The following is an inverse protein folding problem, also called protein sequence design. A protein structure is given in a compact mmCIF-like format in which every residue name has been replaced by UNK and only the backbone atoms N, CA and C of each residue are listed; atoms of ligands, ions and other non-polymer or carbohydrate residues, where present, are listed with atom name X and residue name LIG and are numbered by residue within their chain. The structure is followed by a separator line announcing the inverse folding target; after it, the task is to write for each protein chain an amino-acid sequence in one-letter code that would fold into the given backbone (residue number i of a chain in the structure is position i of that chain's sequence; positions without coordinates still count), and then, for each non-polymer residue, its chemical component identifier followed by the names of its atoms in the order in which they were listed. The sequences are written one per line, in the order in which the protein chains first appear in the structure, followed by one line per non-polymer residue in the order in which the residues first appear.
data_IF_559147170259
#
_entry.id   IF_559147170259
#
_cell.length_a   1.000
_cell.length_b   1.000
_cell.length_c   1.000
_cell.angle_alpha   90.00
_cell.angle_beta   90.00
_cell.angle_gamma   90.00
#
_symmetry.space_group_name_H-M   'P 1'
#
loop_
_entity.id
_entity.type
_entity.pdbx_description
1 polymer ?
#
# COMPACT_ATOMS: atom_id res chain seq x y z
N UNK A 1 -17.80 -8.07 7.28
CA UNK A 1 -18.83 -7.61 5.95
C UNK A 1 -18.46 -8.86 4.50
N UNK A 2 -19.55 -9.38 4.29
CA UNK A 2 -19.50 -10.15 2.63
C UNK A 2 -21.10 -10.15 2.34
N UNK A 3 -21.27 -9.68 0.85
CA UNK A 3 -22.19 -10.01 -0.17
C UNK A 3 -22.11 -10.21 -0.84
N UNK A 4 -23.42 -10.55 -1.56
CA UNK A 4 -23.37 -11.46 -3.46
C UNK A 4 -23.07 -10.25 -4.31
N UNK A 5 -23.14 -8.96 -4.10
CA UNK A 5 -23.23 -7.96 -4.68
C UNK A 5 -22.16 -6.77 -4.29
N UNK A 6 -20.85 -6.93 -3.81
CA UNK A 6 -19.98 -5.90 -3.49
C UNK A 6 -19.71 -4.44 -4.59
N UNK A 7 -19.50 -3.64 -4.27
CA UNK A 7 -19.10 -1.94 -4.76
C UNK A 7 -17.89 -2.55 -5.28
N UNK A 8 -18.16 -2.66 -6.99
CA UNK A 8 -16.70 -2.87 -7.66
C UNK A 8 -15.73 -1.51 -7.72
N UNK A 9 -14.54 -1.84 -6.68
CA UNK A 9 -13.19 -1.10 -6.99
C UNK A 9 -12.55 -0.84 -8.42
N UNK A 10 -13.07 0.12 -8.88
CA UNK A 10 -12.45 0.81 -10.35
C UNK A 10 -10.39 0.68 -10.21
N UNK A 11 -9.79 1.14 -9.11
CA UNK A 11 -8.81 1.56 -8.76
C UNK A 11 -8.73 1.73 -7.37
N UNK A 12 -7.46 1.71 -6.38
CA UNK A 12 -7.18 1.96 -5.54
C UNK A 12 -5.90 3.02 -5.31
N UNK A 13 -5.57 3.96 -4.77
CA UNK A 13 -4.49 5.05 -4.32
C UNK A 13 -4.27 4.62 -2.82
N UNK A 14 -2.55 4.32 -2.74
CA UNK A 14 -2.14 4.01 -1.33
C UNK A 14 -1.32 5.06 -1.24
N UNK A 15 -1.20 5.87 -0.28
CA UNK A 15 -0.65 6.54 -0.10
C UNK A 15 0.76 6.41 1.19
N UNK A 16 1.73 6.45 0.84
CA UNK A 16 2.70 5.78 2.08
C UNK A 16 2.51 4.60 2.50
N UNK A 17 1.73 3.67 1.70
CA UNK A 17 0.77 2.29 2.32
C UNK A 17 2.00 1.48 2.85
N UNK A 18 1.41 0.52 3.83
CA UNK A 18 2.27 -0.38 3.81
C UNK A 18 1.90 -1.71 3.79
N UNK A 19 1.64 -2.59 2.35
CA UNK A 19 0.88 -3.55 1.86
C UNK A 19 1.07 -5.09 2.58
N UNK A 20 2.68 -5.14 2.40
CA UNK A 20 3.12 -5.85 3.02
C UNK A 20 3.13 -6.59 4.63
N UNK A 21 2.11 -6.78 4.97
CA UNK A 21 2.82 -6.65 6.95
C UNK A 21 3.53 -8.19 7.06
N UNK A 22 3.25 -9.38 6.11
CA UNK A 22 4.67 -10.05 6.54
C UNK A 22 6.13 -9.60 6.12
N UNK A 23 6.33 -8.95 5.31
CA UNK A 23 7.79 -8.49 4.84
C UNK A 23 8.16 -7.75 6.34
N UNK A 24 7.26 -6.28 6.48
CA UNK A 24 7.04 -5.95 7.33
C UNK A 24 7.55 -6.06 8.87
N UNK A 25 6.84 -7.28 9.05
CA UNK A 25 7.35 -7.71 10.57
C UNK A 25 8.21 -8.49 10.99
N UNK A 26 9.41 -8.26 10.00
CA UNK A 26 11.17 -9.13 9.77
C UNK A 26 11.67 -7.83 9.51
N UNK A 27 11.16 -6.34 8.90
CA UNK A 27 12.33 -5.24 8.61
C UNK A 27 12.56 -4.47 9.56
N UNK A 28 13.94 -4.34 10.48
CA UNK A 28 13.92 -3.50 11.70
C UNK A 28 14.02 -1.73 11.08
N UNK A 29 14.32 -1.57 9.86
CA UNK A 29 14.25 -0.14 9.45
C UNK A 29 12.91 0.31 8.91
N UNK A 30 11.83 -0.19 9.26
CA UNK A 30 10.46 0.36 8.88
C UNK A 30 10.29 1.08 10.62
N UNK A 31 10.18 2.58 10.28
CA UNK A 31 10.10 3.78 11.55
C UNK A 31 8.76 4.02 12.26
N UNK A 32 7.88 2.81 11.94
CA UNK A 32 6.84 2.06 12.90
C UNK A 32 7.47 1.30 14.42
N UNK A 33 8.38 0.65 13.89
CA UNK A 33 9.04 -0.90 13.97
C UNK A 33 8.31 -1.70 13.79
N UNK A 34 8.75 -3.45 14.71
CA UNK A 34 7.67 -4.14 14.07
C UNK A 34 6.75 -5.03 14.97
N UNK A 35 6.96 -4.72 16.09
CA UNK A 35 6.15 -4.60 17.33
C UNK A 35 4.61 -4.54 16.68
N UNK A 36 3.81 -3.10 16.13
CA UNK A 36 3.16 -2.83 15.55
C UNK A 36 2.67 -3.69 14.40
N UNK A 37 3.32 -4.61 13.55
CA UNK A 37 2.41 -5.34 12.84
C UNK A 37 1.71 -6.50 13.63
N UNK A 38 2.02 -6.68 15.20
CA UNK A 38 1.43 -7.61 15.40
C UNK A 38 0.26 -7.38 16.26
N UNK A 39 0.12 -6.35 16.39
CA UNK A 39 -1.17 -5.47 16.75
C UNK A 39 -2.42 -5.36 15.64
N UNK A 40 -1.70 -5.67 14.29
CA UNK A 40 -2.87 -5.16 12.98
C UNK A 40 -3.23 -6.81 12.74
N UNK A 41 -2.17 -8.28 12.69
CA UNK A 41 -2.45 -9.23 12.35
C UNK A 41 -3.09 -9.91 13.39
N UNK A 42 -2.86 -9.57 14.60
CA UNK A 42 -3.67 -10.50 15.97
C UNK A 42 -2.25 -11.33 15.77
N UNK A 43 -2.67 -12.31 17.03
CA UNK A 43 -2.38 -13.24 17.59
C UNK A 43 -3.23 -14.97 16.50
N UNK A 44 -2.04 -15.51 16.44
CA UNK A 44 -2.77 -16.92 15.71
C UNK A 44 -3.52 -17.26 16.59
N UNK A 45 -4.18 -17.96 16.11
CA UNK A 45 -5.74 -19.03 16.91
C UNK A 45 -5.78 -20.43 16.28
N UNK A 46 -6.23 -21.46 16.87
CA UNK A 46 -6.50 -23.08 15.87
C UNK A 46 -7.63 -22.39 14.56
N UNK A 47 -8.34 -21.29 15.01
CA UNK A 47 -9.22 -21.08 13.47
C UNK A 47 -8.16 -19.85 12.67
N UNK A 48 -7.69 -19.52 12.81
CA UNK A 48 -6.45 -18.21 12.49
C UNK A 48 -5.19 -19.02 12.62
N UNK A 49 -4.47 -19.54 11.75
CA UNK A 49 -3.00 -20.06 12.29
C UNK A 49 -2.33 -19.71 11.61
N UNK A 50 -2.66 -18.88 10.20
CA UNK A 50 -1.61 -17.91 9.31
C UNK A 50 -2.48 -16.72 9.64
N UNK A 51 -2.00 -15.66 10.30
CA UNK A 51 -2.36 -14.18 10.33
C UNK A 51 -2.00 -13.78 9.69
N UNK A 52 -1.20 -13.56 8.65
CA UNK A 52 -0.92 -12.86 7.30
C UNK A 52 -2.14 -13.73 5.48
N UNK A 53 -2.74 -14.36 5.86
CA UNK A 53 -3.19 -15.21 5.23
C UNK A 53 -4.13 -14.37 4.15
N UNK A 54 -5.14 -13.52 5.12
CA UNK A 54 -5.87 -11.97 4.98
C UNK A 54 -5.46 -10.95 5.48
N UNK A 55 -4.57 -10.02 5.80
CA UNK A 55 -3.87 -9.47 6.21
C UNK A 55 -2.79 -8.63 5.61
N UNK A 56 -2.28 -9.55 4.81
CA UNK A 56 -0.79 -9.51 3.54
C UNK A 56 -1.56 -9.12 2.50
N UNK A 57 -1.24 -8.11 1.77
CA UNK A 57 -1.53 -8.01 0.38
C UNK A 57 -1.48 -9.17 -0.81
N UNK A 58 0.02 -8.91 -0.45
CA UNK A 58 0.95 -10.10 -1.41
C UNK A 58 0.40 -11.57 -1.25
N UNK A 59 -0.33 -12.14 -0.34
CA UNK A 59 -1.11 -13.00 0.16
C UNK A 59 -2.39 -13.31 -0.28
N UNK A 60 -2.53 -11.49 -1.33
CA UNK A 60 -4.34 -12.38 -1.33
C UNK A 60 -4.35 -11.73 -3.31
N UNK A 61 -3.08 -11.59 -4.12
CA UNK A 61 -2.30 -11.40 -5.73
C UNK A 61 -2.86 -12.80 -6.38
N UNK A 62 -3.57 -12.32 -7.68
CA UNK A 62 -3.76 -11.43 -7.83
C UNK A 62 -5.20 -10.53 -7.48
N UNK A 63 -4.95 -9.04 -7.33
CA UNK A 63 -6.29 -8.69 -6.90
C UNK A 63 -7.18 -8.24 -7.99
N UNK A 64 -7.25 -8.22 -9.01
CA UNK A 64 -7.22 -7.59 -10.59
C UNK A 64 -8.12 -6.72 -10.19
N UNK A 65 -7.61 -5.69 -9.58
CA UNK A 65 -7.95 -4.09 -9.52
C UNK A 65 -6.43 -3.59 -9.61
N UNK A 66 -6.91 -2.41 -10.29
CA UNK A 66 -5.54 -1.49 -10.39
C UNK A 66 -4.92 -0.58 -9.55
N UNK A 67 -4.04 -0.83 -9.34
CA UNK A 67 -3.17 -0.15 -7.92
C UNK A 67 -2.31 0.76 -8.23
N UNK A 68 -2.43 2.44 -7.58
CA UNK A 68 -1.10 3.32 -7.57
C UNK A 68 -0.50 3.54 -6.51
N UNK A 69 0.73 3.07 -6.33
CA UNK A 69 1.23 3.42 -4.71
C UNK A 69 1.80 4.86 -5.01
N UNK A 70 1.58 6.01 -4.04
CA UNK A 70 1.98 7.14 -4.34
C UNK A 70 3.09 7.21 -3.07
N UNK A 71 4.64 7.25 -3.22
CA UNK A 71 5.57 6.99 -1.69
C UNK A 71 6.50 8.13 -1.84
N UNK A 72 7.04 8.70 -1.10
CA UNK A 72 8.14 9.71 -0.93
C UNK A 72 9.31 8.80 -1.02
N UNK A 73 10.62 9.06 -1.74
CA UNK A 73 11.36 8.33 -1.98
C UNK A 73 12.89 8.46 -0.45
N UNK A 74 12.18 9.40 0.58
CA UNK A 74 13.08 9.79 1.96
C UNK A 74 12.06 9.48 3.17
N UNK A 75 11.03 8.56 2.59
CA UNK A 75 10.51 8.37 3.45
C UNK A 75 10.90 6.81 4.92
N UNK A 76 11.18 7.77 5.34
CA UNK A 76 12.06 6.70 6.69
C UNK A 76 11.29 5.85 7.71
N UNK A 77 9.76 6.22 7.52
CA UNK A 77 8.64 5.54 8.41
C UNK A 77 8.09 4.18 7.74
N UNK A 78 7.86 4.13 6.37
CA UNK A 78 7.48 3.45 5.62
C UNK A 78 8.47 3.43 4.23
N UNK A 79 9.91 2.35 4.86
CA UNK A 79 10.87 2.24 3.49
C UNK A 79 10.62 2.00 2.29
N UNK A 80 11.12 2.84 1.23
CA UNK A 80 11.11 3.09 -0.01
C UNK A 80 11.02 1.46 -0.63
N UNK A 81 11.82 0.49 0.04
CA UNK A 81 11.81 -0.95 -0.70
C UNK A 81 10.68 -1.83 -0.59
N UNK A 82 9.85 -1.12 0.61
CA UNK A 82 8.47 -2.30 0.75
C UNK A 82 7.56 -1.54 -0.75
N UNK A 83 7.73 -0.68 -0.94
CA UNK A 83 6.88 -0.16 -1.66
C UNK A 83 7.42 -0.72 -3.69
N UNK A 84 9.00 -1.01 -3.59
CA UNK A 84 9.26 -1.58 -4.72
C UNK A 84 9.16 -3.52 -4.97
N UNK A 85 8.93 -3.92 -3.79
CA UNK A 85 8.68 -5.05 -3.62
C UNK A 85 7.53 -5.34 -3.71
N UNK A 86 6.70 -4.76 -3.29
CA UNK A 86 5.19 -4.97 -3.54
C UNK A 86 4.90 -4.45 -5.15
N UNK A 87 5.52 -4.01 -5.19
CA UNK A 87 5.36 -3.46 -7.30
C UNK A 87 5.61 -5.10 -8.07
N UNK A 88 6.71 -5.30 -7.60
CA UNK A 88 7.69 -6.45 -8.24
C UNK A 88 6.57 -7.53 -7.78
N UNK A 89 6.28 -8.16 -6.59
CA UNK A 89 5.02 -9.03 -6.55
C UNK A 89 3.78 -9.22 -6.90
N UNK A 90 3.22 -7.71 -7.47
CA UNK A 90 1.72 -7.75 -7.80
C UNK A 90 2.10 -7.74 -9.34
N UNK A 91 3.10 -7.33 -10.11
CA UNK A 91 3.21 -7.77 -11.36
C UNK A 91 3.74 -9.03 -11.76
N UNK A 92 4.66 -10.01 -11.02
CA UNK A 92 4.95 -11.48 -10.75
C UNK A 92 3.31 -12.32 -10.88
N UNK A 93 2.54 -11.40 -10.37
CA UNK A 93 1.32 -11.97 -9.93
C UNK A 93 0.36 -11.74 -10.95
N UNK A 94 0.61 -11.07 -11.95
CA UNK A 94 -0.25 -10.88 -13.20
C UNK A 94 -1.26 -8.99 -13.03
N UNK A 95 -0.87 -8.76 -11.74
CA UNK A 95 -1.78 -7.58 -10.82
C UNK A 95 -1.00 -6.10 -11.73
N UNK A 96 -2.02 -5.08 -12.00
CA UNK A 96 -1.28 -4.10 -12.83
C UNK A 96 -1.15 -3.08 -11.51
N UNK A 97 0.01 -3.06 -10.99
CA UNK A 97 0.16 -2.18 -9.89
C UNK A 97 1.37 -0.81 -10.53
N UNK A 98 1.33 0.29 -10.04
CA UNK A 98 2.07 1.32 -10.40
C UNK A 98 2.56 1.93 -9.08
N UNK A 99 3.94 2.29 -9.16
CA UNK A 99 4.69 3.40 -7.80
C UNK A 99 5.14 4.27 -8.59
N UNK A 100 4.56 6.04 -7.88
CA UNK A 100 4.30 7.09 -8.35
C UNK A 100 5.80 7.69 -7.63
N UNK A 101 6.83 7.52 -7.65
CA UNK A 101 7.93 7.99 -6.70
C UNK A 101 8.06 9.56 -6.27
N UNK A 102 7.90 10.24 -5.19
CA UNK A 102 7.70 11.58 -4.91
C UNK A 102 9.46 11.66 -4.60
N UNK A 103 10.27 12.70 -5.03
CA UNK A 103 11.63 13.10 -4.59
C UNK A 103 11.63 13.96 -3.16
N UNK A 104 12.45 13.82 -2.62
CA UNK A 104 12.64 14.94 -1.15
C UNK A 104 11.65 14.91 -0.51
N UNK A 105 10.86 13.97 -0.50
CA UNK A 105 9.45 13.77 0.44
C UNK A 105 9.34 12.33 1.42
N UNK A 106 9.17 12.51 2.64
CA UNK A 106 8.95 11.52 3.63
C UNK A 106 7.26 11.15 3.50
N UNK A 107 6.95 10.58 4.95
CA UNK A 107 5.90 10.10 4.98
C UNK A 107 4.81 10.89 5.21
N UNK A 108 5.00 11.87 6.00
CA UNK A 108 4.12 13.11 6.47
C UNK A 108 3.63 13.59 5.51
N UNK A 109 4.40 14.07 4.16
CA UNK A 109 3.81 14.69 3.21
C UNK A 109 2.99 14.50 2.79
N UNK A 110 3.20 13.01 2.59
CA UNK A 110 1.84 12.40 1.53
C UNK A 110 0.45 12.73 1.76
N UNK A 111 0.41 13.53 2.80
CA UNK A 111 -1.30 13.58 3.32
C UNK A 111 -1.37 15.12 3.39
N UNK A 112 -0.42 15.94 3.65
CA UNK A 112 0.00 17.81 3.41
C UNK A 112 -0.78 18.06 2.43
N UNK A 113 -1.38 18.99 2.27
CA UNK A 113 -2.49 19.52 1.14
C UNK A 113 -1.47 20.36 0.27
N UNK A 114 -0.34 21.08 0.66
CA UNK A 114 0.48 22.06 -0.15
C UNK A 114 2.01 21.04 -0.37
N UNK A 115 1.98 19.88 -0.54
CA UNK A 115 3.28 19.32 -0.97
C UNK A 115 3.06 18.50 -2.22
N UNK A 116 4.07 18.38 -3.34
CA UNK A 116 4.24 17.59 -4.67
C UNK A 116 3.67 16.03 -4.40
N UNK A 117 3.50 15.71 -3.17
CA UNK A 117 2.78 14.04 -3.31
C UNK A 117 1.23 14.02 -2.93
N UNK A 118 0.76 15.10 -2.54
CA UNK A 118 -0.49 15.73 -2.18
C UNK A 118 -1.14 16.07 -3.73
N UNK A 119 -0.58 16.52 -4.33
CA UNK A 119 -0.64 17.25 -5.81
C UNK A 119 -0.70 15.87 -6.51
N UNK A 120 0.18 14.85 -6.52
CA UNK A 120 0.04 13.86 -7.19
C UNK A 120 -1.05 12.71 -7.00
N UNK A 121 -1.28 12.37 -5.76
CA UNK A 121 -2.29 12.00 -5.18
C UNK A 121 -3.73 12.73 -6.02
N UNK A 122 -3.90 14.19 -5.91
CA UNK A 122 -5.19 14.62 -6.64
C UNK A 122 -4.72 14.36 -8.29
N UNK A 123 -4.10 14.37 -8.45
CA UNK A 123 -3.75 14.42 -10.20
C UNK A 123 -4.52 12.88 -10.44
N UNK A 124 -3.84 11.92 -10.03
CA UNK A 124 -4.44 10.73 -9.98
C UNK A 124 -5.92 10.56 -10.08
N UNK A 125 -6.47 10.97 -8.68
CA UNK A 125 -8.04 11.26 -8.55
C UNK A 125 -8.42 11.84 -9.60
N UNK A 126 -8.08 12.91 -10.51
CA UNK A 126 -8.91 13.53 -11.19
C UNK A 126 -8.53 12.28 -12.34
N UNK A 127 -7.51 12.26 -13.24
CA UNK A 127 -7.49 11.22 -14.34
C UNK A 127 -8.53 10.32 -14.50
N UNK A 128 -9.05 9.76 -13.29
CA UNK A 128 -9.96 8.74 -13.53
C UNK A 128 -10.90 9.19 -13.58
N UNK A 129 -11.24 10.65 -13.82
CA UNK A 129 -12.86 11.69 -14.06
C UNK A 129 -13.00 11.91 -15.40
N UNK A 130 -11.77 11.62 -15.73
CA UNK A 130 -10.85 12.38 -17.19
C UNK A 130 -11.10 13.66 -17.15
N UNK A 131 -10.24 14.31 -15.94
CA UNK A 131 -10.48 15.92 -15.54
C UNK A 131 -9.02 15.97 -15.36
N UNK A 132 -7.98 16.93 -15.92
CA UNK A 132 -7.16 18.15 -15.53
C UNK A 132 -6.86 18.63 -14.68
N UNK A 133 -5.96 19.10 -13.84
CA UNK A 133 -5.71 20.16 -12.74
C UNK A 133 -5.73 21.42 -13.35
#
# INVERSE_FOLDING_TARGET
LHTAHPIRIRQVISLGGLPDLEATATNADNGCGTEVVAKLVGAPTPQHPDVYADTSVPRLLPLGVKQDLVNGHEDRIIPYVMATDYIAKAEAAGDTATLHTIPATGHVELIAPETPAWAEAKRLILSYFGKSQ
#
